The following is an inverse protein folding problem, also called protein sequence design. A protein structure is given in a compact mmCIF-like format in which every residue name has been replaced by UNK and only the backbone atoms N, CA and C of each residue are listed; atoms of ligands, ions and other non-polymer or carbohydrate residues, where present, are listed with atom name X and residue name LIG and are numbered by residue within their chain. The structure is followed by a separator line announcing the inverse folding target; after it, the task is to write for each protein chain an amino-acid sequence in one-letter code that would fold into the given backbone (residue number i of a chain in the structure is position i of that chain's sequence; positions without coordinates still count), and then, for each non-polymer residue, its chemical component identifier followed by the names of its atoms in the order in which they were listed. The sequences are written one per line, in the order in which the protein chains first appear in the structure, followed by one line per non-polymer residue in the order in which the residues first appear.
data_IF_883702281674
#
_entry.id   IF_883702281674
#
_cell.length_a   1.000
_cell.length_b   1.000
_cell.length_c   1.000
_cell.angle_alpha   90.00
_cell.angle_beta   90.00
_cell.angle_gamma   90.00
#
_symmetry.space_group_name_H-M   'P 1'
#
loop_
_entity.id
_entity.type
_entity.pdbx_description
1 polymer ?
#
# COMPACT_ATOMS: atom_id res chain seq x y z
N UNK A 1 -0.55 -1.44 24.95
CA UNK A 1 0.07 -1.85 23.90
C UNK A 1 0.88 -1.83 22.94
N UNK A 2 0.52 -0.78 21.67
CA UNK A 2 1.61 -0.05 20.90
C UNK A 2 2.35 1.14 21.60
N UNK A 3 1.82 1.89 22.52
CA UNK A 3 2.76 2.51 23.41
C UNK A 3 3.62 1.92 24.27
N UNK A 4 3.52 1.43 25.01
CA UNK A 4 4.14 0.49 25.50
C UNK A 4 5.23 -0.01 24.79
N UNK A 5 5.19 -0.62 23.46
CA UNK A 5 5.72 -1.37 22.59
C UNK A 5 6.98 0.10 21.90
N UNK A 6 6.59 0.86 21.39
CA UNK A 6 7.29 2.08 21.26
C UNK A 6 7.90 3.24 22.46
N UNK A 7 7.62 2.42 23.35
CA UNK A 7 9.14 2.83 24.61
C UNK A 7 10.00 1.96 24.33
N UNK A 8 10.44 0.66 24.01
CA UNK A 8 11.83 -0.41 23.86
C UNK A 8 11.66 -0.46 22.14
N UNK A 9 10.63 -0.03 21.15
CA UNK A 9 11.03 -0.51 19.87
C UNK A 9 10.28 0.03 19.13
N UNK A 10 11.15 0.19 17.65
CA UNK A 10 10.29 1.22 16.35
C UNK A 10 9.18 -0.53 16.37
N UNK A 11 8.24 0.17 15.70
CA UNK A 11 7.06 -0.47 14.87
C UNK A 11 6.83 -0.24 13.69
N UNK A 12 8.04 -1.55 12.87
CA UNK A 12 8.19 -1.24 11.44
C UNK A 12 6.77 -1.78 10.18
N UNK A 13 6.00 -2.30 11.06
CA UNK A 13 4.59 -2.75 10.75
C UNK A 13 3.60 -3.48 11.31
N UNK A 14 2.67 -3.21 10.73
CA UNK A 14 1.44 -3.68 11.61
C UNK A 14 0.33 -4.68 10.86
N UNK A 15 0.04 -5.91 11.75
CA UNK A 15 -0.90 -6.30 10.68
C UNK A 15 -1.80 -6.98 11.60
N UNK A 16 -3.26 -6.76 11.18
CA UNK A 16 -3.94 -7.29 12.04
C UNK A 16 -4.87 -7.99 11.13
N UNK A 17 -4.99 -9.69 11.42
CA UNK A 17 -5.15 -10.96 10.48
C UNK A 17 -6.35 -11.40 11.26
N UNK A 18 -7.16 -11.29 9.84
CA UNK A 18 -8.82 -11.80 9.72
C UNK A 18 -9.24 -12.73 8.59
N UNK A 19 -10.40 -13.59 9.05
CA UNK A 19 -10.48 -14.71 8.64
C UNK A 19 -11.99 -13.69 7.41
N UNK A 20 -12.41 -13.80 6.32
CA UNK A 20 -13.28 -12.94 5.03
C UNK A 20 -14.09 -14.25 4.50
N UNK A 21 -15.33 -14.38 4.93
CA UNK A 21 -16.74 -14.72 4.54
C UNK A 21 -17.29 -15.35 3.00
N UNK A 22 -16.50 -14.13 2.50
CA UNK A 22 -17.23 -13.89 1.12
C UNK A 22 -16.11 -13.88 0.03
N UNK A 23 -15.37 -13.41 0.22
CA UNK A 23 -14.14 -12.97 -1.05
C UNK A 23 -13.11 -14.32 -0.93
N UNK A 24 -12.54 -15.01 -1.42
CA UNK A 24 -11.88 -15.61 -1.84
C UNK A 24 -10.65 -15.40 -1.93
N UNK A 25 -9.41 -15.75 -2.25
CA UNK A 25 -8.05 -15.66 -1.87
C UNK A 25 -7.58 -14.97 -0.55
N UNK A 26 -6.10 -14.58 -0.33
CA UNK A 26 -5.70 -13.39 0.70
C UNK A 26 -5.53 -12.03 -0.09
N UNK A 27 -5.90 -11.39 0.61
CA UNK A 27 -5.39 -9.69 0.30
C UNK A 27 -5.65 -8.69 1.95
N UNK A 28 -5.11 -7.54 1.34
CA UNK A 28 -4.97 -6.60 2.39
C UNK A 28 -5.77 -5.19 2.33
N UNK A 29 -6.13 -4.67 3.01
CA UNK A 29 -6.57 -3.18 3.28
C UNK A 29 -5.70 -2.63 3.89
N UNK A 30 -4.99 -1.96 3.45
CA UNK A 30 -4.14 -0.67 4.01
C UNK A 30 -5.03 0.77 4.42
N UNK A 31 -4.29 2.04 4.28
CA UNK A 31 -4.40 3.22 4.20
C UNK A 31 -3.51 3.99 3.08
N UNK A 32 -4.50 4.66 2.57
CA UNK A 32 -3.85 5.43 1.31
C UNK A 32 -2.75 6.50 2.13
N UNK A 33 -2.12 6.79 1.61
CA UNK A 33 -1.00 7.81 1.75
C UNK A 33 -1.52 9.29 1.29
N UNK A 34 -2.08 9.60 2.08
CA UNK A 34 -3.10 11.24 1.43
C UNK A 34 -2.22 12.37 1.97
N UNK A 35 -1.62 12.20 2.89
CA UNK A 35 -1.25 13.28 3.28
C UNK A 35 0.38 13.67 2.88
N UNK A 36 0.74 12.86 1.77
CA UNK A 36 2.46 13.31 1.42
C UNK A 36 1.91 12.97 0.03
N UNK A 37 1.78 13.59 -0.68
CA UNK A 37 1.64 13.71 -2.30
C UNK A 37 3.03 12.78 -2.55
N UNK A 38 4.21 13.16 -2.65
CA UNK A 38 5.57 12.75 -3.28
C UNK A 38 5.16 10.91 -3.17
N UNK A 39 4.63 10.37 -2.11
CA UNK A 39 4.79 8.75 -1.57
C UNK A 39 3.61 8.34 -1.82
N UNK A 40 2.75 8.33 -2.63
CA UNK A 40 1.33 7.79 -2.96
C UNK A 40 1.35 6.49 -3.56
N UNK A 41 2.18 5.01 -3.71
CA UNK A 41 2.17 3.92 -3.91
C UNK A 41 2.90 3.14 -2.61
N UNK A 42 3.64 4.18 -1.55
CA UNK A 42 4.35 3.30 -1.16
C UNK A 42 3.52 2.37 0.28
N UNK A 43 2.33 2.36 0.31
CA UNK A 43 1.63 1.60 0.90
C UNK A 43 1.36 0.51 -0.13
N UNK A 44 1.54 0.18 -1.04
CA UNK A 44 1.27 -0.33 -1.96
C UNK A 44 2.64 -1.82 -2.15
N UNK A 45 3.92 -1.25 -1.52
CA UNK A 45 4.48 -2.08 -2.06
C UNK A 45 4.29 -2.96 -1.20
N UNK A 46 4.87 -3.48 -0.23
CA UNK A 46 4.12 -4.47 0.51
C UNK A 46 3.30 -5.75 0.01
N UNK A 47 2.13 -5.46 -0.18
CA UNK A 47 0.77 -6.28 -0.86
C UNK A 47 1.27 -6.73 -2.81
N UNK A 48 1.92 -5.92 -2.72
CA UNK A 48 2.66 -6.39 -4.35
C UNK A 48 3.69 -7.50 -3.91
N UNK A 49 4.56 -6.84 -3.40
CA UNK A 49 5.76 -8.16 -2.66
C UNK A 49 4.76 -9.26 -2.12
N UNK A 50 4.02 -9.43 -1.28
CA UNK A 50 3.14 -10.42 -0.99
C UNK A 50 2.66 -11.35 -2.05
N UNK A 51 1.95 -10.52 -3.36
CA UNK A 51 1.25 -10.73 -4.17
C UNK A 51 2.41 -11.93 -5.09
N UNK A 52 3.52 -11.10 -5.19
CA UNK A 52 4.85 -11.95 -5.93
C UNK A 52 5.28 -12.74 -5.39
N UNK A 53 5.30 -13.16 -3.82
CA UNK A 53 5.52 -14.42 -3.01
C UNK A 53 4.29 -15.84 -2.79
N UNK A 54 3.41 -15.38 -2.68
CA UNK A 54 2.17 -15.95 -2.50
C UNK A 54 1.49 -16.04 -3.21
N UNK A 55 1.22 -17.57 -3.76
CA UNK A 55 0.14 -17.27 -5.25
C UNK A 55 -1.76 -17.66 -4.77
N UNK A 56 -1.76 -17.48 -3.52
CA UNK A 56 -3.27 -17.29 -3.16
C UNK A 56 -3.29 -15.78 -2.30
N UNK A 57 -2.27 -15.19 -2.72
CA UNK A 57 -2.67 -13.38 -2.65
C UNK A 57 -3.14 -12.85 -3.86
N UNK A 58 -3.88 -11.83 -3.70
CA UNK A 58 -4.38 -11.16 -4.94
C UNK A 58 -4.33 -9.85 -4.73
N UNK A 59 -3.60 -8.91 -5.29
CA UNK A 59 -3.25 -7.74 -5.36
C UNK A 59 -4.40 -6.64 -6.14
N UNK A 60 -5.19 -7.34 -6.60
CA UNK A 60 -6.29 -6.76 -7.05
C UNK A 60 -7.38 -6.84 -6.40
N UNK A 61 -7.60 -7.42 -5.32
CA UNK A 61 -8.79 -7.43 -3.65
C UNK A 61 -7.83 -6.61 -2.89
N UNK A 62 -6.82 -5.90 -2.87
CA UNK A 62 -6.22 -4.74 -2.20
C UNK A 62 -7.08 -4.08 -2.17
N UNK A 63 -7.03 -3.10 -0.88
CA UNK A 63 -7.92 -1.97 -0.89
C UNK A 63 -7.51 -0.46 -0.05
N UNK A 64 -7.07 0.56 -0.34
CA UNK A 64 -5.96 1.65 -0.02
C UNK A 64 -7.04 2.47 0.88
N UNK A 65 -7.91 3.12 0.35
CA UNK A 65 -9.16 3.87 0.39
C UNK A 65 -10.21 3.76 1.99
N UNK A 66 -9.90 4.46 2.43
CA UNK A 66 -10.87 4.29 3.85
C UNK A 66 -12.36 4.53 3.46
N UNK A 67 -13.14 3.75 4.21
CA UNK A 67 -14.55 4.31 4.11
C UNK A 67 -14.25 4.65 5.14
N UNK A 68 -15.43 5.72 5.42
CA UNK A 68 -15.81 6.66 6.71
C UNK A 68 -16.42 5.45 7.88
N UNK A 69 -17.32 4.43 7.87
CA UNK A 69 -17.78 3.35 8.80
C UNK A 69 -16.33 2.43 9.01
N UNK A 70 -15.14 2.70 8.27
CA UNK A 70 -13.70 1.94 8.82
C UNK A 70 -12.75 3.10 9.11
N UNK A 71 -12.99 4.38 9.67
CA UNK A 71 -12.57 5.09 10.45
C UNK A 71 -11.73 4.53 11.91
N UNK A 72 -12.32 3.57 12.73
CA UNK A 72 -11.92 3.26 13.97
C UNK A 72 -11.18 2.24 13.50
N UNK A 73 -11.43 1.13 12.87
CA UNK A 73 -10.66 0.12 12.69
C UNK A 73 -9.12 0.16 12.70
N UNK A 74 -8.54 -0.42 13.48
CA UNK A 74 -7.11 -0.82 14.12
C UNK A 74 -5.89 -0.03 13.16
N UNK A 75 -5.75 -1.00 11.88
CA UNK A 75 -5.22 -0.39 10.66
C UNK A 75 -5.32 1.28 10.75
N UNK A 76 -6.14 1.71 10.41
CA UNK A 76 -6.59 3.36 9.93
C UNK A 76 -6.01 3.97 11.25
N UNK A 77 -6.67 3.59 12.58
CA UNK A 77 -5.85 3.92 14.22
C UNK A 77 -4.24 4.18 14.24
N UNK A 78 -3.45 2.61 13.89
CA UNK A 78 -2.50 3.08 14.20
C UNK A 78 -1.70 3.71 12.67
N UNK A 79 -2.48 4.30 11.62
CA UNK A 79 -1.77 4.90 10.73
C UNK A 79 -2.04 6.03 11.23
N UNK A 80 -2.97 6.63 11.88
CA UNK A 80 -3.24 8.01 12.46
C UNK A 80 -2.24 8.36 13.21
N UNK A 81 -2.49 7.71 14.47
CA UNK A 81 -1.80 8.00 15.68
C UNK A 81 -0.18 7.59 15.89
N UNK A 82 0.17 6.83 14.97
CA UNK A 82 1.85 6.27 14.92
C UNK A 82 2.29 6.94 13.69
N UNK A 83 1.65 7.30 12.50
CA UNK A 83 2.37 7.74 11.63
C UNK A 83 2.57 6.22 10.63
N UNK A 84 2.11 4.91 11.23
CA UNK A 84 2.14 3.96 10.62
C UNK A 84 2.06 3.53 9.28
N UNK A 85 2.64 3.68 8.13
CA UNK A 85 2.45 3.50 6.65
C UNK A 85 2.03 2.12 6.40
N UNK A 86 3.16 1.03 6.73
CA UNK A 86 2.41 -0.35 6.64
C UNK A 86 1.67 -1.08 7.97
N UNK A 87 0.13 -0.63 7.87
CA UNK A 87 -0.37 -0.78 8.20
C UNK A 87 -2.11 -1.07 7.70
N UNK A 88 -2.12 -2.83 8.05
CA UNK A 88 -2.98 -3.30 7.40
C UNK A 88 -3.95 -4.35 8.11
N UNK A 89 -5.09 -4.18 7.44
CA UNK A 89 -6.11 -5.47 7.69
C UNK A 89 -5.70 -6.86 6.65
N UNK A 90 -5.26 -8.00 6.88
CA UNK A 90 -4.97 -9.13 6.43
C UNK A 90 -6.28 -9.78 6.33
N UNK A 91 -7.16 -10.06 5.20
CA UNK A 91 -8.38 -11.09 4.79
C UNK A 91 -7.65 -12.24 4.57
N UNK A 92 -7.81 -13.58 5.38
CA UNK A 92 -8.20 -14.89 4.48
C UNK A 92 -9.22 -15.57 4.11
N UNK A 93 -9.80 -15.64 2.91
CA UNK A 93 -11.09 -16.47 2.56
C UNK A 93 -11.38 -17.61 3.40
N UNK A 94 -12.45 -17.79 4.30
CA UNK A 94 -12.88 -19.01 4.68
C UNK A 94 -13.05 -19.81 3.16
N UNK A 95 -13.56 -19.67 2.10
CA UNK A 95 -13.80 -20.55 1.63
C UNK A 95 -12.84 -21.28 -0.16
N UNK A 96 -11.47 -20.22 0.71
CA UNK A 96 -10.37 -21.21 0.10
C UNK A 96 -9.95 -20.12 -1.43
N UNK A 97 -8.73 -20.97 -2.39
CA UNK A 97 -8.52 -19.83 -3.02
C UNK A 97 -9.00 -20.12 -4.81
N UNK A 98 -8.92 -19.20 -5.35
CA UNK A 98 -9.91 -18.76 -7.10
C UNK A 98 -8.55 -20.19 -7.54
N UNK A 99 -7.45 -20.30 -7.76
CA UNK A 99 -6.55 -19.87 -8.85
C UNK A 99 -5.62 -21.24 -8.32
N UNK A 100 -5.26 -22.05 -9.62
CA UNK A 100 -4.10 -23.35 -8.78
C UNK A 100 -4.73 -24.25 -8.50
N UNK A 101 -4.30 -25.64 -7.93
CA UNK A 101 -4.50 -26.80 -8.30
C UNK A 101 -5.87 -27.24 -6.92
N UNK A 102 -5.85 -25.87 -6.10
CA UNK A 102 -6.87 -25.86 -5.22
C UNK A 102 -7.88 -25.21 -5.30
N UNK A 103 -7.47 -24.93 -6.54
CA UNK A 103 -9.15 -24.05 -6.78
C UNK A 103 -10.16 -24.34 -6.47
N UNK A 104 -11.32 -24.07 -5.76
CA UNK A 104 -12.59 -24.23 -5.13
C UNK A 104 -12.67 -25.63 -4.08
N UNK A 105 -11.46 -25.76 -3.60
CA UNK A 105 -11.12 -26.10 -2.40
C UNK A 105 -11.12 -25.15 -1.18
N UNK A 106 -11.57 -25.38 0.36
CA UNK A 106 -11.42 -24.57 1.24
C UNK A 106 -9.90 -24.33 1.69
N UNK A 107 -9.51 -23.65 2.33
CA UNK A 107 -8.09 -23.79 3.18
C UNK A 107 -7.83 -24.74 4.18
N UNK A 108 -6.81 -25.00 4.09
CA UNK A 108 -6.86 -26.32 5.27
C UNK A 108 -5.65 -25.47 6.06
N UNK A 109 -5.32 -26.19 7.28
CA UNK A 109 -4.42 -25.77 7.95
C UNK A 109 -2.81 -25.93 7.09
N UNK A 110 -2.44 -26.49 6.35
CA UNK A 110 -1.15 -27.09 5.72
C UNK A 110 -0.98 -25.13 4.66
N UNK A 111 -2.26 -25.41 4.05
CA UNK A 111 -1.80 -23.86 3.12
C UNK A 111 -2.05 -22.43 3.93
N UNK A 112 -3.08 -22.59 5.23
CA UNK A 112 -2.47 -21.07 6.04
C UNK A 112 -1.34 -21.14 6.85
N UNK A 113 -0.61 -22.50 6.62
CA UNK A 113 1.09 -22.50 7.08
C UNK A 113 2.21 -21.78 5.76
N UNK A 114 1.92 -22.91 5.24
CA UNK A 114 2.54 -21.99 4.21
C UNK A 114 2.41 -20.44 3.87
N UNK A 115 1.06 -20.19 3.55
CA UNK A 115 0.65 -18.84 3.57
C UNK A 115 1.46 -17.67 4.50
N UNK A 116 1.53 -18.19 5.57
CA UNK A 116 2.20 -17.43 6.76
C UNK A 116 4.01 -17.78 6.72
N UNK A 117 4.56 -18.39 5.85
CA UNK A 117 5.94 -18.70 5.29
C UNK A 117 6.29 -17.73 4.18
N UNK A 118 4.77 -17.47 3.17
CA UNK A 118 4.96 -16.54 2.11
C UNK A 118 5.30 -15.46 2.92
N UNK A 119 4.50 -15.21 3.74
CA UNK A 119 4.27 -13.64 4.86
C UNK A 119 6.01 -12.99 5.24
N UNK A 120 6.63 -14.32 5.77
CA UNK A 120 7.45 -13.98 6.44
C UNK A 120 8.84 -13.79 5.29
N UNK A 121 9.06 -14.52 4.25
CA UNK A 121 9.50 -14.37 3.13
C UNK A 121 9.60 -12.99 2.14
N UNK A 122 7.88 -12.28 1.85
CA UNK A 122 7.65 -10.65 1.24
C UNK A 122 8.23 -10.30 2.46
N UNK A 123 7.98 -10.58 4.01
CA UNK A 123 8.56 -9.23 4.93
C UNK A 123 10.15 -9.45 4.82
N UNK A 124 10.54 -10.07 4.93
CA UNK A 124 12.48 -10.42 4.32
C UNK A 124 12.45 -9.14 3.13
N UNK A 125 11.76 -9.94 2.01
CA UNK A 125 12.70 -9.24 0.24
C UNK A 125 12.02 -7.56 1.28
N UNK A 126 10.69 -7.20 1.70
CA UNK A 126 10.45 -6.10 2.08
C UNK A 126 11.36 -5.26 2.92
N UNK A 127 12.15 -5.80 3.82
CA UNK A 127 13.04 -5.54 5.00
C UNK A 127 14.15 -5.01 4.24
N UNK A 128 14.94 -5.95 3.48
CA UNK A 128 16.35 -6.29 3.23
C UNK A 128 16.69 -6.32 1.95
N UNK A 129 16.10 -6.29 0.78
CA UNK A 129 16.03 -6.16 -0.83
C UNK A 129 15.44 -5.07 -1.77
N UNK A 130 16.41 -3.84 -1.82
CA UNK A 130 15.88 -2.94 -2.32
C UNK A 130 15.48 -3.26 -3.81
N UNK A 131 16.76 -4.30 -4.39
CA UNK A 131 16.29 -4.72 -6.09
C UNK A 131 14.79 -5.09 -6.06
N UNK A 132 14.01 -5.46 -5.24
CA UNK A 132 12.63 -5.98 -5.19
C UNK A 132 11.93 -4.87 -5.23
N UNK A 133 12.12 -4.10 -4.05
CA UNK A 133 11.26 -3.06 -3.41
C UNK A 133 11.64 -1.74 -5.03
N UNK A 134 12.66 -1.42 -5.74
CA UNK A 134 12.52 -0.42 -6.94
C UNK A 134 12.04 -1.27 -7.72
N UNK A 135 11.94 -2.35 -7.90
CA UNK A 135 11.05 -3.18 -9.18
C UNK A 135 9.85 -3.17 -8.89
N UNK A 136 8.94 -3.62 -7.35
CA UNK A 136 7.94 -2.88 -7.07
C UNK A 136 7.31 -1.58 -7.47
N UNK A 137 7.97 -0.89 -6.78
CA UNK A 137 8.05 0.59 -7.34
C UNK A 137 7.69 1.05 -8.77
N UNK A 138 8.50 0.50 -9.71
CA UNK A 138 8.51 0.90 -11.25
C UNK A 138 6.96 0.13 -11.68
N UNK A 139 6.94 -1.29 -11.14
CA UNK A 139 5.64 -1.85 -11.88
C UNK A 139 4.02 -1.04 -11.01
N UNK A 140 4.34 -0.58 -10.09
CA UNK A 140 3.41 0.53 -9.11
C UNK A 140 2.95 2.00 -10.08
N UNK A 141 4.17 1.93 -10.61
CA UNK A 141 3.93 3.36 -11.60
C UNK A 141 3.30 2.95 -13.05
N UNK A 142 3.97 2.14 -13.44
CA UNK A 142 3.06 1.62 -14.72
C UNK A 142 1.58 1.38 -14.30
N UNK A 143 1.19 0.85 -12.54
CA UNK A 143 -0.05 -0.11 -13.26
C UNK A 143 -1.23 1.24 -12.51
N UNK A 144 -0.57 2.50 -12.14
CA UNK A 144 -1.02 3.42 -11.09
C UNK A 144 -0.37 4.92 -12.38
N UNK A 145 -0.20 5.23 -13.41
CA UNK A 145 0.16 6.09 -14.24
C UNK A 145 -0.13 7.77 -14.02
N UNK A 146 -1.88 7.95 -13.41
CA UNK A 146 -2.48 8.94 -13.20
C UNK A 146 -2.04 9.35 -12.04
N UNK A 147 -1.53 8.93 -11.40
CA UNK A 147 -1.28 9.09 -9.51
C UNK A 147 0.11 10.06 -9.71
N UNK A 148 1.42 9.26 -10.35
CA UNK A 148 2.93 9.70 -10.94
C UNK A 148 2.32 11.21 -11.22
N UNK A 149 1.22 11.69 -12.08
CA UNK A 149 0.85 13.11 -12.84
C UNK A 149 0.75 13.98 -11.91
N UNK A 150 0.00 13.57 -11.01
CA UNK A 150 -0.74 14.76 -9.61
C UNK A 150 0.54 14.85 -8.91
N UNK A 151 1.75 13.89 -8.64
CA UNK A 151 2.76 14.72 -8.18
C UNK A 151 3.75 15.52 -8.83
N UNK A 152 3.49 15.50 -10.22
CA UNK A 152 4.95 16.57 -11.33
C UNK A 152 3.66 17.43 -11.41
N UNK A 153 2.56 17.98 -11.69
CA UNK A 153 1.87 19.19 -11.84
C UNK A 153 1.89 20.09 -10.76
N UNK A 154 1.95 19.95 -9.42
CA UNK A 154 2.53 20.54 -8.19
C UNK A 154 3.50 21.01 -7.78
N UNK A 155 4.39 20.81 -9.12
CA UNK A 155 6.01 20.99 -8.85
C UNK A 155 6.13 23.13 -8.67
N UNK A 156 6.45 23.42 -7.19
CA UNK A 156 6.69 25.03 -7.37
C UNK A 156 7.51 25.97 -8.25
N UNK A 157 8.26 25.21 -9.12
CA UNK A 157 9.42 25.46 -10.26
C UNK A 157 8.69 25.57 -11.49
N UNK A 158 7.69 24.97 -11.90
CA UNK A 158 6.79 25.23 -13.06
C UNK A 158 5.52 26.36 -12.93
N UNK A 159 4.98 26.89 -11.42
CA UNK A 159 4.56 27.40 -11.39
C UNK A 159 4.99 29.06 -11.90
N UNK A 160 6.32 29.26 -11.49
CA UNK A 160 7.24 30.91 -11.48
C UNK A 160 6.98 30.80 -12.48
N UNK A 161 7.45 30.20 -13.86
CA UNK A 161 8.07 30.51 -15.21
C UNK A 161 6.69 30.82 -15.98
N UNK A 162 5.39 30.96 -15.61
CA UNK A 162 4.03 31.40 -16.30
C UNK A 162 4.09 32.87 -15.72
N UNK A 163 4.21 33.28 -14.47
CA UNK A 163 4.40 34.91 -14.18
C UNK A 163 5.29 35.49 -14.40
N UNK A 164 6.35 35.15 -15.07
CA UNK A 164 7.53 36.29 -16.05
C UNK A 164 7.12 36.55 -17.19
N UNK A 165 6.32 35.88 -18.20
CA UNK A 165 6.42 35.97 -19.49
C UNK A 165 5.05 37.26 -19.76
N UNK A 166 4.53 37.96 -18.83
CA UNK A 166 3.23 38.64 -18.87
C UNK A 166 4.12 40.22 -18.49
N UNK A 167 5.20 41.19 -18.42
CA UNK A 167 5.77 41.80 -17.93
C UNK A 167 6.61 42.74 -19.30
N UNK A 168 6.51 42.60 -20.38
CA UNK A 168 7.48 43.22 -21.40
C UNK A 168 6.88 43.66 -22.14
N UNK A 169 6.20 45.11 -22.32
CA UNK A 169 4.89 45.60 -23.32
C UNK A 169 4.80 46.97 -23.42
N UNK A 170 5.43 48.02 -23.52
CA UNK A 170 5.12 49.16 -24.22
C UNK A 170 5.11 50.53 -23.05
N UNK A 171 6.08 51.41 -22.82
CA UNK A 171 6.02 52.31 -23.12
C UNK A 171 5.94 52.95 -24.26
N UNK A 172 5.16 54.70 -24.35
CA UNK A 172 5.29 55.98 -25.02
C UNK A 172 4.56 55.62 -25.94
N UNK A 173 3.88 56.84 -26.06
CA UNK A 173 3.54 57.73 -27.02
C UNK A 173 2.32 59.18 -26.17
N UNK A 174 3.28 59.93 -26.20
CA UNK A 174 2.84 61.22 -26.55
C UNK A 174 4.10 62.09 -26.94
#
# INVERSE_FOLDING_TARGET
MIDETLLVRDVWMYVDFHGHSRMKNLFMFGCTNAFMKQDVLKERIFPLLMHKACPHFDFDYCKFDVQQDKETTARVVVRQEYNQLNSFTMECSVSGPTRGKLAGFHFNIPTLLEMGAHFCQALFDFASDKGKINKAIAELKEMYPSIDHVLHEDDPTKSKNRARASSTGRNGLQ
#
